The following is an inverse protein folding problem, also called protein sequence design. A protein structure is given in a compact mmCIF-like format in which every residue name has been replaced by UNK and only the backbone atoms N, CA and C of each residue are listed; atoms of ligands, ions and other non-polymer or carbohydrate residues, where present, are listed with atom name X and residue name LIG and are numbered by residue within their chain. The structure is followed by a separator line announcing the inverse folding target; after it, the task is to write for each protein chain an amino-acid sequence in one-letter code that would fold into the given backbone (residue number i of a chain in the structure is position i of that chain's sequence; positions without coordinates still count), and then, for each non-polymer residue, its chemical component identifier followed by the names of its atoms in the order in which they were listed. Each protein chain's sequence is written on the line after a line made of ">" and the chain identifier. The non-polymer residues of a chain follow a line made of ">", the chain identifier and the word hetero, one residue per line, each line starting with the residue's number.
data_IF_519836633875
#
_entry.id   IF_519836633875
#
_cell.length_a   1.000
_cell.length_b   1.000
_cell.length_c   1.000
_cell.angle_alpha   90.00
_cell.angle_beta   90.00
_cell.angle_gamma   90.00
#
_symmetry.space_group_name_H-M   'P 1'
#
loop_
_entity.id
_entity.type
_entity.pdbx_description
1 polymer ?
#
# COMPACT_ATOMS: atom_id res chain seq x y z
N UNK A 1 17.14 5.52 5.64
CA UNK A 1 16.26 4.52 6.31
C UNK A 1 16.11 4.76 7.54
N UNK A 2 16.73 5.59 8.44
CA UNK A 2 16.25 5.50 9.81
C UNK A 2 14.79 5.89 10.37
N UNK A 3 14.38 6.19 9.36
CA UNK A 3 12.61 6.67 9.85
C UNK A 3 11.81 5.77 9.58
N UNK A 4 11.94 4.64 8.64
CA UNK A 4 11.26 3.07 9.13
C UNK A 4 11.22 2.52 10.28
N UNK A 5 12.51 2.91 11.26
CA UNK A 5 12.87 2.07 12.25
C UNK A 5 11.84 3.36 13.14
N UNK A 6 12.29 4.71 12.91
CA UNK A 6 11.08 5.66 13.91
C UNK A 6 9.86 5.50 13.88
N UNK A 7 9.23 4.73 12.28
CA UNK A 7 7.85 4.86 12.18
C UNK A 7 7.36 2.94 12.15
N UNK A 8 7.89 2.62 12.74
CA UNK A 8 7.91 1.09 12.75
C UNK A 8 6.31 0.81 13.14
N UNK A 9 5.61 1.29 14.17
CA UNK A 9 4.56 1.37 14.96
C UNK A 9 3.32 1.49 14.14
N UNK A 10 3.41 2.62 13.12
CA UNK A 10 3.14 3.58 11.99
C UNK A 10 2.69 2.65 10.45
N UNK A 11 3.82 1.72 10.22
CA UNK A 11 3.97 1.30 8.77
C UNK A 11 3.30 0.00 9.46
N UNK A 12 3.31 -0.29 10.63
CA UNK A 12 3.21 -1.88 10.91
C UNK A 12 1.28 -2.02 11.39
N UNK A 13 1.42 -0.34 11.67
CA UNK A 13 -0.30 -0.70 11.57
C UNK A 13 -0.77 -0.89 10.35
N UNK A 14 -0.12 0.61 9.46
CA UNK A 14 -0.70 0.06 7.86
C UNK A 14 -0.85 -1.31 7.45
N UNK A 15 0.36 -1.98 7.70
CA UNK A 15 1.01 -3.12 7.29
C UNK A 15 -0.43 -4.38 7.24
N UNK A 16 -1.01 -3.77 8.39
CA UNK A 16 -2.14 -5.13 9.63
C UNK A 16 -3.39 -4.78 8.87
N UNK A 17 -3.79 -3.28 8.31
CA UNK A 17 -4.94 -3.01 7.76
C UNK A 17 -5.17 -3.75 6.10
N UNK A 18 -3.82 -3.15 5.51
CA UNK A 18 -3.54 -3.99 4.19
C UNK A 18 -3.65 -5.36 4.08
N UNK A 19 -2.99 -6.03 4.94
CA UNK A 19 -3.42 -7.47 5.19
C UNK A 19 -4.74 -7.80 5.65
N UNK A 20 -5.39 -7.44 6.36
CA UNK A 20 -6.92 -8.01 6.62
C UNK A 20 -7.73 -7.29 5.62
N UNK A 21 -7.39 -6.37 4.63
CA UNK A 21 -8.21 -6.17 3.53
C UNK A 21 -7.69 -7.40 2.63
N UNK A 22 -6.84 -7.78 2.38
CA UNK A 22 -6.26 -8.67 1.36
C UNK A 22 -6.76 -9.87 1.86
N UNK A 23 -6.80 -10.18 3.37
CA UNK A 23 -7.82 -11.39 3.27
C UNK A 23 -9.10 -10.91 3.49
N UNK A 24 -9.76 -10.17 3.61
CA UNK A 24 -11.24 -9.84 3.19
C UNK A 24 -11.33 -10.33 1.60
N UNK A 25 -10.51 -9.90 0.83
CA UNK A 25 -10.71 -9.91 -0.87
C UNK A 25 -10.12 -11.07 -0.88
N UNK A 26 -9.62 -12.02 -0.45
CA UNK A 26 -9.21 -13.50 -0.69
C UNK A 26 -10.86 -14.42 -0.41
N UNK A 27 -10.87 -14.16 1.04
CA UNK A 27 -12.33 -14.75 1.27
C UNK A 27 -13.90 -14.48 0.63
N UNK A 28 -13.48 -13.12 -0.10
CA UNK A 28 -15.14 -13.06 -0.64
C UNK A 28 -15.00 -13.48 -2.18
N UNK A 29 -13.67 -13.52 -2.89
CA UNK A 29 -13.81 -14.56 -3.89
C UNK A 29 -13.65 -15.82 -3.79
N UNK A 30 -14.28 -16.46 -3.08
CA UNK A 30 -13.95 -17.98 -2.81
C UNK A 30 -13.15 -18.59 -2.32
N UNK A 31 -12.25 -18.00 -1.95
CA UNK A 31 -10.37 -18.52 -1.84
C UNK A 31 -10.28 -19.71 -0.79
N UNK A 32 -9.58 -20.53 -0.85
CA UNK A 32 -8.96 -21.39 -0.51
C UNK A 32 -8.03 -21.06 0.74
N UNK A 33 -7.57 -22.44 1.03
CA UNK A 33 -6.72 -22.26 2.12
C UNK A 33 -5.11 -21.16 1.55
N UNK A 34 -4.67 -20.41 2.44
CA UNK A 34 -3.27 -19.89 2.20
C UNK A 34 -2.00 -20.53 2.23
N UNK A 35 -1.43 -20.35 1.24
CA UNK A 35 0.04 -21.14 1.44
C UNK A 35 0.86 -20.58 2.62
N UNK A 36 1.40 -20.91 3.18
CA UNK A 36 2.33 -20.14 4.29
C UNK A 36 3.71 -18.80 3.39
N UNK A 37 3.96 -19.66 1.90
CA UNK A 37 4.47 -18.91 1.26
C UNK A 37 3.86 -17.45 0.90
N UNK A 38 2.41 -17.62 0.35
CA UNK A 38 1.78 -16.24 0.07
C UNK A 38 1.39 -15.55 0.79
N UNK A 39 1.64 -15.88 2.47
CA UNK A 39 1.35 -14.86 3.20
C UNK A 39 2.25 -14.49 3.36
N UNK A 40 3.50 -14.40 3.80
CA UNK A 40 4.56 -14.12 3.78
C UNK A 40 5.06 -13.07 2.90
N UNK A 41 4.55 -13.66 1.49
CA UNK A 41 5.00 -12.47 0.51
C UNK A 41 3.78 -11.36 0.46
N UNK A 42 2.74 -11.67 1.38
CA UNK A 42 1.73 -10.61 1.37
C UNK A 42 1.93 -9.74 2.22
N UNK A 43 2.96 -10.18 3.70
CA UNK A 43 2.97 -9.83 4.79
C UNK A 43 4.28 -8.99 4.06
N UNK A 44 5.48 -9.40 3.46
CA UNK A 44 6.55 -8.33 2.85
C UNK A 44 6.43 -7.25 2.03
N UNK A 45 4.95 -7.68 0.93
CA UNK A 45 4.82 -6.47 0.26
C UNK A 45 4.36 -5.18 0.65
N UNK A 46 3.11 -5.69 1.79
CA UNK A 46 2.44 -4.43 2.50
C UNK A 46 3.38 -3.81 3.28
N UNK A 47 4.05 -4.58 3.85
CA UNK A 47 5.50 -3.78 5.05
C UNK A 47 5.90 -3.51 4.36
N UNK A 48 6.44 -2.97 2.76
CA UNK A 48 7.63 -2.42 2.42
C UNK A 48 6.47 -1.19 1.13
N UNK A 49 5.44 -1.47 1.10
CA UNK A 49 4.79 -0.47 0.42
C UNK A 49 4.36 0.61 1.06
N UNK A 50 3.98 0.61 2.80
CA UNK A 50 3.60 1.13 3.84
C UNK A 50 5.35 2.24 4.10
N UNK A 51 5.99 1.13 3.89
CA UNK A 51 7.30 1.93 4.39
C UNK A 51 7.61 3.17 3.11
N UNK A 52 7.73 3.07 1.91
CA UNK A 52 8.00 3.43 0.82
C UNK A 52 7.03 4.29 1.27
N UNK A 53 5.68 4.35 1.58
CA UNK A 53 4.39 5.25 1.50
C UNK A 53 4.85 6.35 2.45
N UNK A 54 5.19 5.75 3.51
CA UNK A 54 5.46 7.18 4.86
C UNK A 54 6.47 7.46 4.59
N UNK A 55 7.97 7.10 4.03
CA UNK A 55 8.82 8.04 3.06
C UNK A 55 8.22 9.36 2.13
N UNK A 56 7.12 8.84 1.45
CA UNK A 56 6.35 9.41 0.23
C UNK A 56 6.28 10.95 1.19
N UNK A 57 5.32 10.56 2.49
CA UNK A 57 4.27 11.31 3.12
C UNK A 57 4.81 12.56 4.14
N UNK A 58 6.14 11.60 4.32
CA UNK A 58 7.06 12.55 4.92
C UNK A 58 7.59 13.78 4.66
N UNK A 59 8.25 13.32 3.13
CA UNK A 59 8.61 14.38 1.90
C UNK A 59 7.46 14.97 1.70
N UNK A 60 6.70 14.80 1.48
CA UNK A 60 5.66 15.55 1.12
C UNK A 60 5.54 17.16 0.80
N UNK A 61 5.38 17.84 0.30
CA UNK A 61 5.73 19.16 0.27
C UNK A 61 3.87 19.71 0.09
N UNK A 62 4.13 20.86 1.78
CA UNK A 62 3.25 21.12 2.06
C UNK A 62 2.23 21.87 0.92
N UNK A 63 1.59 21.67 0.11
CA UNK A 63 0.77 22.48 -1.30
C UNK A 63 -0.76 22.24 -1.21
N UNK A 64 -1.16 21.49 -0.47
CA UNK A 64 -2.11 21.21 -0.13
C UNK A 64 -3.03 20.86 1.64
N UNK A 65 -4.19 20.62 1.77
CA UNK A 65 -4.76 20.26 3.21
C UNK A 65 -3.35 18.65 3.54
N UNK A 66 -3.48 18.37 4.37
CA UNK A 66 -2.72 17.09 4.62
C UNK A 66 -2.78 15.87 4.70
N UNK A 67 -4.38 16.10 4.65
CA UNK A 67 -5.07 14.68 4.21
C UNK A 67 -5.20 14.27 2.63
N UNK A 68 -5.43 15.69 2.64
CA UNK A 68 -5.35 15.54 0.54
C UNK A 68 -3.97 15.23 0.36
N UNK A 69 -2.90 16.00 0.65
CA UNK A 69 -1.47 15.13 0.07
C UNK A 69 -1.28 13.98 0.62
N UNK A 70 -1.64 13.32 1.53
CA UNK A 70 -1.57 11.98 1.90
C UNK A 70 -2.36 10.92 0.88
N UNK A 71 -3.65 11.25 0.74
CA UNK A 71 -4.15 10.19 -0.30
C UNK A 71 -3.86 10.48 -1.29
N UNK A 72 -3.82 11.90 -1.93
CA UNK A 72 -3.03 12.15 -3.51
C UNK A 72 -1.20 11.42 -3.80
N UNK A 73 -0.64 11.52 -2.64
CA UNK A 73 0.81 10.65 -2.41
C UNK A 73 0.28 9.12 -2.66
N UNK A 74 -0.91 8.59 -1.97
CA UNK A 74 -1.03 7.31 -2.00
C UNK A 74 -1.73 6.76 -3.96
N UNK A 75 -2.37 7.71 -4.21
CA UNK A 75 -3.38 8.31 -5.38
C UNK A 75 -2.11 8.04 -6.80
N UNK A 76 -1.49 8.58 -6.39
CA UNK A 76 -0.57 9.21 -7.54
C UNK A 76 0.80 8.17 -7.54
N UNK A 77 1.60 7.45 -6.49
CA UNK A 77 2.10 6.17 -6.81
C UNK A 77 1.37 4.64 -7.43
N UNK A 78 0.07 4.90 -6.99
CA UNK A 78 -0.96 3.47 -7.28
C UNK A 78 -0.79 3.88 -8.77
N UNK A 79 -1.21 4.87 -9.54
CA UNK A 79 -1.06 5.52 -10.94
C UNK A 79 -0.55 5.44 -11.36
N UNK A 80 1.22 6.32 -10.80
CA UNK A 80 2.04 6.09 -11.88
C UNK A 80 2.85 4.88 -11.97
N UNK A 81 2.62 4.32 -11.07
CA UNK A 81 3.50 3.27 -10.78
C UNK A 81 3.22 1.68 -10.68
N UNK A 82 2.10 1.39 -9.76
CA UNK A 82 1.29 -0.28 -9.35
C UNK A 82 0.06 -0.54 -10.54
N UNK A 83 -0.61 0.45 -10.80
CA UNK A 83 -1.25 0.12 -12.01
C UNK A 83 -0.73 -0.69 -13.11
N UNK A 84 -0.08 0.75 -13.76
CA UNK A 84 0.80 0.05 -15.13
C UNK A 84 1.59 -1.17 -14.60
N UNK A 85 2.33 -1.26 -13.93
CA UNK A 85 2.80 -2.50 -13.23
C UNK A 85 2.38 -3.39 -13.73
N UNK A 86 1.05 -3.74 -12.92
CA UNK A 86 0.19 -4.83 -12.87
C UNK A 86 -0.70 -5.06 -14.26
N UNK A 87 -1.09 -4.17 -14.75
CA UNK A 87 -1.81 -3.86 -16.26
C UNK A 87 -0.95 -4.60 -17.12
N UNK A 88 0.22 -4.24 -17.62
CA UNK A 88 1.35 -4.94 -18.33
C UNK A 88 1.47 -5.94 -17.95
N UNK A 89 1.95 -6.42 -16.60
CA UNK A 89 2.66 -8.03 -16.51
C UNK A 89 1.16 -8.50 -16.09
N UNK A 90 -0.22 -8.56 -16.45
CA UNK A 90 -1.50 -9.21 -16.53
C UNK A 90 -1.68 -9.28 -17.67
N UNK A 91 -1.53 -8.19 -18.90
CA UNK A 91 -1.57 -8.71 -20.26
C UNK A 91 -0.53 -9.34 -21.18
N UNK A 92 0.53 -9.60 -20.74
CA UNK A 92 1.83 -10.53 -20.93
C UNK A 92 1.05 -11.86 -20.60
N UNK A 93 0.58 -12.04 -19.40
CA UNK A 93 0.07 -13.18 -18.89
C UNK A 93 -1.25 -13.61 -18.98
N UNK A 94 -2.17 -13.11 -20.10
CA UNK A 94 -3.42 -13.18 -20.35
C UNK A 94 -4.21 -12.87 -19.94
N UNK A 95 -4.05 -12.26 -18.30
CA UNK A 95 -5.51 -12.27 -17.59
C UNK A 95 -6.52 -11.27 -18.08
N UNK A 96 -7.71 -12.02 -17.52
CA UNK A 96 -8.59 -11.12 -18.01
C UNK A 96 -9.37 -9.83 -17.36
N UNK A 97 -9.55 -8.97 -18.08
CA UNK A 97 -9.63 -7.42 -17.75
C UNK A 97 -10.38 -7.35 -16.78
N UNK A 98 -10.97 -8.21 -16.48
CA UNK A 98 -12.07 -8.21 -15.00
C UNK A 98 -11.40 -8.36 -13.89
N UNK A 99 -10.30 -9.65 -14.08
CA UNK A 99 -9.42 -9.92 -12.77
C UNK A 99 -8.23 -8.19 -12.57
N UNK A 100 -7.97 -8.39 -13.52
CA UNK A 100 -6.57 -7.17 -13.47
C UNK A 100 -6.90 -5.83 -13.02
N UNK A 101 -8.66 -5.67 -13.57
CA UNK A 101 -9.53 -4.02 -12.91
C UNK A 101 -9.40 -4.49 -11.15
N UNK A 102 -9.92 -5.53 -10.69
CA UNK A 102 -10.34 -5.97 -9.40
C UNK A 102 -8.96 -5.83 -8.32
N UNK A 103 -7.75 -6.52 -9.55
CA UNK A 103 -6.05 -5.93 -8.92
C UNK A 103 -5.53 -4.96 -8.27
N UNK A 104 -5.52 -3.95 -9.77
CA UNK A 104 -5.48 -2.58 -9.65
C UNK A 104 -6.28 -1.66 -8.76
N UNK A 105 -7.87 -2.09 -8.37
CA UNK A 105 -8.63 -1.64 -7.37
C UNK A 105 -8.22 -1.96 -5.82
N UNK A 106 -7.89 -3.09 -5.62
CA UNK A 106 -7.61 -3.85 -4.44
C UNK A 106 -6.35 -3.10 -3.77
N UNK A 107 -5.45 -2.79 -5.04
CA UNK A 107 -4.15 -2.47 -4.87
C UNK A 107 -4.55 -0.62 -4.02
N UNK A 108 -5.02 -0.12 -4.85
CA UNK A 108 -5.49 1.15 -4.40
C UNK A 108 -6.22 1.55 -3.33
N UNK A 109 -7.23 0.92 -3.21
CA UNK A 109 -7.86 0.56 -1.42
C UNK A 109 -7.05 0.26 -0.45
N UNK A 110 -5.62 -0.50 -0.91
CA UNK A 110 -5.04 -1.18 0.12
C UNK A 110 -3.98 0.14 0.46
N UNK A 111 -3.75 0.58 -0.48
CA UNK A 111 -2.35 1.78 -0.54
C UNK A 111 -3.26 3.52 0.44
N UNK A 112 -4.27 3.27 -0.17
CA UNK A 112 -5.05 4.49 0.59
C UNK A 112 -5.34 4.17 1.91
N UNK A 113 -5.76 3.04 2.29
CA UNK A 113 -5.62 2.72 3.64
C UNK A 113 -4.36 2.37 4.76
N UNK A 114 -3.15 2.23 3.93
CA UNK A 114 -2.21 2.39 4.17
C UNK A 114 -1.65 3.69 4.41
N UNK A 115 -2.02 5.01 3.44
CA UNK A 115 -1.95 5.68 3.60
C UNK A 115 -2.73 7.19 4.91
N UNK A 116 -4.19 6.62 4.63
CA UNK A 116 -4.80 7.10 6.21
C UNK A 116 -4.47 7.09 7.44
N UNK A 117 -4.34 5.71 7.61
CA UNK A 117 -3.35 4.96 8.88
C UNK A 117 -2.79 5.52 9.15
N UNK A 118 -1.49 5.79 8.48
CA UNK A 118 -0.38 6.27 8.84
C UNK A 118 -0.59 8.20 9.01
N UNK A 119 -1.34 8.60 8.14
CA UNK A 119 -1.50 9.83 8.44
C UNK A 119 -2.62 10.10 9.86
N UNK A 120 -3.57 9.66 10.28
CA UNK A 120 -4.17 9.45 11.35
C UNK A 120 -3.28 9.40 12.80
N UNK A 121 -2.39 8.12 13.00
CA UNK A 121 -1.21 7.89 13.75
C UNK A 121 -0.16 8.84 14.07
N UNK A 122 0.08 9.40 12.56
CA UNK A 122 1.19 10.41 12.81
C UNK A 122 2.49 9.71 12.27
N UNK A 123 3.36 10.65 11.44
CA UNK A 123 4.67 9.79 11.33
C UNK A 123 5.81 11.03 11.78
N UNK A 124 6.95 10.68 11.80
CA UNK A 124 8.30 11.15 12.71
C UNK A 124 8.97 11.35 11.61
N UNK A 125 9.44 12.81 11.12
CA UNK A 125 10.33 12.95 10.29
C UNK A 125 11.90 12.37 10.75
N UNK A 126 12.86 12.24 10.11
CA UNK A 126 14.11 11.77 10.54
C UNK A 126 14.92 13.07 10.85
N UNK A 127 15.57 13.60 11.72
CA UNK A 127 16.66 14.58 12.05
C UNK A 127 17.26 14.46 11.09
N UNK A 128 17.27 16.37 11.03
CA UNK A 128 18.30 17.20 10.61
C UNK A 128 19.69 17.06 11.02
N UNK A 129 20.26 16.19 10.14
CA UNK A 129 22.01 15.99 10.54
C UNK A 129 22.67 17.66 10.22
#
# INVERSE_FOLDING_TARGET
>A
MIYILLNLAPIGAATLVALLLGLARHALSGGGRLGLGVSLTALVAHFWFAAILAGALILAPPKADPWVMALASAGVIWAGFVAPALALTGAYRGVGVARLLGDCLYWLVAMLAEAAVMKAIGLVPPPVG
#
